data_IF_661967980616
#
_entry.id   IF_661967980616
#
_cell.length_a   1.000
_cell.length_b   1.000
_cell.length_c   1.000
_cell.angle_alpha   90.00
_cell.angle_beta   90.00
_cell.angle_gamma   90.00
#
_symmetry.space_group_name_H-M   'P 1'
#
loop_
_entity.id
_entity.type
_entity.pdbx_description
1 polymer ?
#
# COMPACT_ATOMS: atom_id res chain seq x y z
N UNK A 1 -11.59 9.06 -5.06
CA UNK A 1 -10.86 9.40 -3.78
C UNK A 1 -9.39 8.55 -4.16
N UNK A 2 -8.40 9.28 -4.40
CA UNK A 2 -6.88 9.37 -4.45
C UNK A 2 -6.24 9.27 -2.79
N UNK A 3 -5.99 7.64 -2.53
CA UNK A 3 -5.40 7.63 -1.29
C UNK A 3 -4.16 8.16 -1.10
N UNK A 4 -3.20 8.24 -2.47
CA UNK A 4 -1.72 8.54 -2.38
C UNK A 4 -1.99 9.64 -3.18
N UNK A 5 -1.40 11.16 -2.89
CA UNK A 5 -1.10 12.03 -3.73
C UNK A 5 0.23 11.84 -4.82
N UNK A 6 0.68 10.70 -4.91
CA UNK A 6 2.38 10.45 -6.18
C UNK A 6 1.42 9.16 -6.52
N UNK A 7 1.47 9.84 -7.56
CA UNK A 7 1.07 8.64 -8.55
C UNK A 7 1.58 7.19 -8.77
N UNK A 8 2.87 7.47 -9.00
CA UNK A 8 4.00 5.78 -8.75
C UNK A 8 3.39 5.09 -7.34
N UNK A 9 2.71 5.86 -6.07
CA UNK A 9 2.30 5.04 -5.21
C UNK A 9 0.92 4.49 -5.64
N UNK A 10 -0.08 5.51 -6.15
CA UNK A 10 -1.25 4.98 -6.56
C UNK A 10 -0.99 3.51 -7.31
N UNK A 11 0.09 3.72 -8.63
CA UNK A 11 0.30 2.69 -9.84
C UNK A 11 0.52 1.32 -8.96
N UNK A 12 1.53 1.45 -7.95
CA UNK A 12 1.80 0.06 -7.08
C UNK A 12 1.09 -0.39 -6.22
N UNK A 13 0.40 0.42 -5.51
CA UNK A 13 -1.22 0.55 -4.74
C UNK A 13 -2.25 -0.32 -5.69
N UNK A 14 -2.36 -0.29 -6.74
CA UNK A 14 -3.35 -0.59 -7.36
C UNK A 14 -2.92 -2.41 -8.19
N UNK A 15 -1.73 -2.41 -7.92
CA UNK A 15 -0.65 -3.57 -8.65
C UNK A 15 -0.45 -4.84 -7.44
N UNK A 16 -0.98 -4.17 -5.88
CA UNK A 16 -1.01 -4.91 -4.87
C UNK A 16 -2.15 -6.31 -5.05
N UNK A 17 -1.94 -7.12 -4.45
CA UNK A 17 -3.39 -7.99 -4.24
C UNK A 17 -4.59 -7.62 -3.52
N UNK A 18 -5.55 -7.72 -3.78
CA UNK A 18 -6.62 -7.03 -3.40
C UNK A 18 -6.44 -7.65 -1.54
N UNK A 19 -6.35 -8.64 -1.05
CA UNK A 19 -5.97 -8.52 0.32
C UNK A 19 -5.15 -7.94 1.32
N UNK A 20 -4.00 -7.11 0.08
CA UNK A 20 -2.78 -6.46 1.13
C UNK A 20 -3.50 -4.64 0.55
N UNK A 21 -4.34 -4.72 -0.52
CA UNK A 21 -5.02 -3.20 -0.70
C UNK A 21 -5.98 -2.80 0.64
N UNK A 22 -6.36 -4.10 0.81
CA UNK A 22 -7.77 -4.27 2.21
C UNK A 22 -6.94 -3.97 3.32
N UNK A 23 -5.96 -4.73 3.75
CA UNK A 23 -5.02 -4.15 4.84
C UNK A 23 -4.68 -3.01 5.29
N UNK A 24 -3.78 -2.60 4.35
CA UNK A 24 -3.16 -1.66 4.02
C UNK A 24 -4.43 0.05 4.42
N UNK A 25 -5.64 -0.35 3.68
CA UNK A 25 -6.73 0.16 3.90
C UNK A 25 -7.43 0.51 5.59
N UNK A 26 -7.31 -0.62 5.88
CA UNK A 26 -7.82 -1.12 7.52
C UNK A 26 -6.72 -0.38 8.50
N UNK A 27 -5.60 -0.41 8.39
CA UNK A 27 -4.37 -0.34 8.92
C UNK A 27 -4.37 1.14 9.68
N UNK A 28 -4.49 2.25 8.97
CA UNK A 28 -4.90 3.50 8.95
C UNK A 28 -3.88 4.18 8.54
N UNK A 29 -2.83 3.95 8.49
CA UNK A 29 -1.59 3.96 8.06
C UNK A 29 -1.41 5.09 7.03
N UNK A 30 -0.60 6.37 7.17
CA UNK A 30 -0.85 7.35 6.07
C UNK A 30 0.40 6.90 5.77
N UNK A 31 0.61 7.02 4.47
CA UNK A 31 1.98 6.34 3.78
C UNK A 31 1.90 7.81 3.15
N UNK A 32 3.16 8.31 3.01
CA UNK A 32 3.59 9.49 2.36
C UNK A 32 4.84 9.17 1.08
N UNK A 33 5.50 8.14 0.93
CA UNK A 33 6.53 8.02 0.34
C UNK A 33 6.17 6.08 -0.18
N UNK A 34 6.61 6.19 -1.52
CA UNK A 34 6.47 4.34 -2.13
C UNK A 34 7.23 3.65 -1.31
N UNK A 35 8.41 3.59 -0.69
CA UNK A 35 9.38 2.94 0.01
C UNK A 35 8.44 3.09 1.50
N UNK A 36 7.61 3.56 1.62
CA UNK A 36 6.76 2.64 2.90
C UNK A 36 5.81 1.61 2.59
N UNK A 37 4.75 2.23 1.50
CA UNK A 37 3.77 1.65 0.79
C UNK A 37 4.68 0.08 0.23
N UNK A 38 6.12 0.29 -0.24
CA UNK A 38 6.59 -0.74 -0.83
C UNK A 38 6.97 -2.01 0.59
N UNK A 39 7.59 -1.58 1.90
CA UNK A 39 7.63 -2.34 3.28
C UNK A 39 6.64 -2.07 3.55
N UNK A 40 5.66 -1.95 3.52
CA UNK A 40 4.26 -2.41 4.44
C UNK A 40 4.02 -3.38 3.36
N UNK A 41 3.82 -3.46 2.08
CA UNK A 41 3.14 -4.32 1.15
C UNK A 41 4.11 -5.72 1.44
N UNK A 42 5.18 -5.62 1.27
CA UNK A 42 6.30 -7.18 1.37
C UNK A 42 5.73 -7.75 2.88
N UNK A 43 5.66 -6.65 4.01
CA UNK A 43 5.40 -7.44 5.39
C UNK A 43 3.94 -7.98 5.88
N UNK A 44 3.24 -7.80 4.63
CA UNK A 44 2.04 -7.93 4.33
C UNK A 44 1.63 -9.50 3.61
N UNK A 45 2.67 -9.75 2.45
CA UNK A 45 3.26 -10.33 2.17
C UNK A 45 3.76 -11.80 2.28
N UNK A 46 4.98 -11.42 2.87
CA UNK A 46 5.66 -12.56 4.10
C UNK A 46 4.76 -13.06 5.21
N UNK A 47 3.99 -12.66 6.00
CA UNK A 47 3.35 -12.55 7.01
C UNK A 47 2.03 -14.11 6.37
N UNK A 48 1.72 -14.22 4.83
CA UNK A 48 1.06 -15.25 4.40
C UNK A 48 1.33 -15.88 3.71
#
# INVERSE_FOLDING_TARGET
MNDFKDPAMQRYFNGLPAYVQESIKQSGVQLYTLAQLEKMAQNLTDKH
#
